data_IF_803760574859
#
_entry.id   IF_803760574859
#
_cell.length_a   1.000
_cell.length_b   1.000
_cell.length_c   1.000
_cell.angle_alpha   90.00
_cell.angle_beta   90.00
_cell.angle_gamma   90.00
#
_symmetry.space_group_name_H-M   'P 1'
#
loop_
_entity.id
_entity.type
_entity.pdbx_description
1 polymer ?
#
# COMPACT_ATOMS: atom_id res chain seq x y z
N UNK A 1 3.68 9.92 -28.87
CA UNK A 1 3.07 9.01 -27.86
C UNK A 1 3.71 8.22 -27.01
N UNK A 2 4.13 7.86 -25.93
CA UNK A 2 4.73 6.54 -25.45
C UNK A 2 3.92 5.60 -25.34
N UNK A 3 4.37 4.46 -26.06
CA UNK A 3 4.39 2.97 -26.07
C UNK A 3 3.64 2.82 -24.37
N UNK A 4 2.87 1.59 -24.55
CA UNK A 4 2.55 1.08 -23.30
C UNK A 4 3.65 0.25 -22.30
N UNK A 5 4.46 -0.17 -22.34
CA UNK A 5 5.69 -0.79 -22.07
C UNK A 5 6.49 0.87 -21.08
N UNK A 6 6.35 1.82 -22.04
CA UNK A 6 7.16 2.86 -21.62
C UNK A 6 6.75 3.75 -20.18
N UNK A 7 5.09 3.77 -20.30
CA UNK A 7 4.09 3.91 -19.55
C UNK A 7 4.02 3.21 -17.98
N UNK A 8 3.96 2.03 -18.68
CA UNK A 8 3.73 0.76 -17.45
C UNK A 8 5.55 0.95 -16.50
N UNK A 9 6.48 0.87 -17.40
CA UNK A 9 8.17 0.90 -16.50
C UNK A 9 8.34 2.09 -15.42
N UNK A 10 7.34 4.02 -16.19
CA UNK A 10 7.17 4.55 -15.31
C UNK A 10 5.94 4.63 -14.45
N UNK A 11 5.19 4.24 -14.28
CA UNK A 11 4.23 3.80 -13.35
C UNK A 11 4.63 3.05 -11.63
N UNK A 12 5.38 1.78 -12.72
CA UNK A 12 6.35 0.89 -11.30
C UNK A 12 6.73 1.58 -9.92
N UNK A 13 7.09 2.58 -9.91
CA UNK A 13 7.51 3.15 -8.79
C UNK A 13 6.81 3.62 -7.82
N UNK A 14 5.78 4.16 -8.80
CA UNK A 14 4.34 4.58 -8.10
C UNK A 14 3.62 3.42 -7.65
N UNK A 15 3.77 2.48 -8.48
CA UNK A 15 2.49 1.53 -7.79
C UNK A 15 3.29 0.55 -6.75
N UNK A 16 4.83 0.34 -6.36
CA UNK A 16 5.56 -0.54 -5.88
C UNK A 16 5.82 0.41 -4.44
N UNK A 17 5.29 2.09 -4.33
CA UNK A 17 6.23 3.13 -3.31
C UNK A 17 7.77 2.67 -3.22
N UNK A 18 8.27 2.41 -4.96
CA UNK A 18 9.69 2.55 -4.12
C UNK A 18 10.65 2.02 -5.41
N UNK A 19 11.48 2.76 -6.28
CA UNK A 19 12.53 1.98 -7.55
C UNK A 19 12.85 0.50 -6.79
N UNK A 20 12.28 -0.87 -8.01
CA UNK A 20 13.03 -1.59 -7.46
C UNK A 20 14.73 -1.77 -8.47
N UNK A 21 14.97 -2.64 -7.79
CA UNK A 21 16.13 -3.10 -8.73
C UNK A 21 16.15 -5.06 -8.29
N UNK A 22 17.45 -5.36 -9.52
CA UNK A 22 17.39 -6.53 -9.16
C UNK A 22 15.89 -7.66 -9.06
N UNK A 23 14.77 -7.25 -10.18
CA UNK A 23 13.73 -7.91 -9.84
C UNK A 23 12.82 -7.97 -11.20
N UNK A 24 12.13 -9.04 -10.91
CA UNK A 24 10.97 -9.41 -12.07
C UNK A 24 9.51 -8.98 -11.63
N UNK A 25 9.07 -7.72 -12.84
CA UNK A 25 7.95 -7.55 -12.05
C UNK A 25 6.81 -7.79 -13.11
N UNK A 26 6.00 -8.36 -12.62
CA UNK A 26 4.54 -8.99 -13.24
C UNK A 26 3.81 -8.29 -13.37
N UNK A 27 3.00 -7.36 -14.45
CA UNK A 27 2.23 -6.40 -14.53
C UNK A 27 0.78 -6.98 -14.99
N UNK A 28 -0.60 -7.55 -14.78
CA UNK A 28 -1.59 -7.28 -15.41
C UNK A 28 -2.45 -6.64 -15.77
N UNK A 29 -3.12 -6.93 -17.11
CA UNK A 29 -4.01 -6.16 -17.42
C UNK A 29 -5.61 -6.71 -17.82
N UNK A 30 -6.72 -6.63 -17.35
CA UNK A 30 -8.16 -7.06 -17.46
C UNK A 30 -8.49 -5.98 -18.69
N UNK A 31 -9.53 -6.81 -19.62
CA UNK A 31 -9.96 -5.70 -20.40
C UNK A 31 -11.59 -5.41 -20.59
N UNK A 32 -11.96 -4.74 -19.70
CA UNK A 32 -13.57 -4.31 -20.11
C UNK A 32 -14.23 -3.92 -20.70
N UNK A 33 -14.85 -4.67 -21.68
CA UNK A 33 -15.61 -4.40 -22.84
C UNK A 33 -17.27 -4.20 -22.11
N UNK A 34 -17.29 -3.10 -22.15
CA UNK A 34 -18.98 -2.71 -22.22
C UNK A 34 -19.11 -2.46 -23.51
N UNK A 35 -20.36 -3.05 -24.51
CA UNK A 35 -21.10 -2.63 -25.40
C UNK A 35 -20.48 -1.31 -26.50
N UNK A 36 -19.92 -0.32 -25.66
CA UNK A 36 -20.03 1.47 -26.05
C UNK A 36 -18.09 1.29 -25.48
N UNK A 37 -17.94 0.73 -24.84
CA UNK A 37 -16.20 1.07 -24.82
C UNK A 37 -15.09 -0.35 -24.21
N UNK A 38 -14.55 -0.36 -25.26
CA UNK A 38 -13.53 -0.88 -24.59
C UNK A 38 -11.74 -0.31 -23.70
N UNK A 39 -12.11 -0.51 -22.50
CA UNK A 39 -11.22 -0.01 -21.92
C UNK A 39 -10.10 -1.41 -20.97
N UNK A 40 -9.21 -0.76 -20.83
CA UNK A 40 -8.53 -1.46 -20.58
C UNK A 40 -7.77 -1.04 -18.85
N UNK A 41 -8.23 -1.91 -17.61
CA UNK A 41 -7.91 -1.96 -16.32
C UNK A 41 -6.02 -2.43 -16.09
N UNK A 42 -5.30 -1.33 -15.45
CA UNK A 42 -4.04 -2.43 -14.44
C UNK A 42 -4.59 -3.13 -13.42
N UNK A 43 -4.64 -4.64 -13.26
CA UNK A 43 -4.76 -5.51 -12.53
C UNK A 43 -3.22 -5.25 -11.24
N UNK A 44 -3.18 -6.58 -10.53
CA UNK A 44 -2.56 -6.62 -9.65
C UNK A 44 -1.14 -6.60 -10.18
N UNK A 45 -0.23 -6.29 -9.66
CA UNK A 45 0.91 -5.91 -9.84
C UNK A 45 1.93 -6.87 -9.22
N UNK A 46 2.65 -8.13 -9.68
CA UNK A 46 3.22 -8.80 -8.55
C UNK A 46 5.27 -9.06 -8.72
N UNK A 47 5.54 -9.01 -7.41
CA UNK A 47 7.30 -8.63 -7.67
C UNK A 47 8.53 -9.99 -6.93
N UNK A 48 9.28 -10.05 -7.85
CA UNK A 48 9.65 -11.19 -7.00
C UNK A 48 11.13 -10.72 -7.08
N UNK A 49 12.06 -11.14 -6.27
CA UNK A 49 13.42 -10.90 -6.64
C UNK A 49 14.32 -11.93 -7.70
N UNK A 50 15.39 -11.32 -8.16
CA UNK A 50 15.87 -12.43 -9.71
C UNK A 50 16.31 -13.28 -9.42
N UNK A 51 16.97 -13.57 -8.43
CA UNK A 51 17.42 -14.72 -7.40
C UNK A 51 16.43 -15.90 -7.37
N UNK A 52 14.87 -15.49 -7.09
CA UNK A 52 14.14 -16.29 -7.12
C UNK A 52 13.11 -16.69 -8.22
N UNK A 53 13.74 -17.19 -9.05
CA UNK A 53 13.15 -17.83 -10.16
C UNK A 53 12.59 -19.62 -9.41
N UNK A 54 12.81 -19.93 -8.23
CA UNK A 54 11.85 -21.15 -7.61
C UNK A 54 10.12 -20.54 -7.42
N UNK A 55 10.17 -19.13 -7.28
CA UNK A 55 8.77 -18.92 -6.77
C UNK A 55 7.78 -18.18 -8.25
N UNK A 56 8.20 -18.89 -9.32
CA UNK A 56 7.48 -18.96 -10.89
C UNK A 56 6.20 -19.28 -10.63
N UNK A 57 6.06 -20.91 -10.40
CA UNK A 57 5.05 -21.53 -10.18
C UNK A 57 3.63 -20.76 -9.16
N UNK A 58 4.34 -20.60 -7.98
CA UNK A 58 3.24 -19.67 -6.80
C UNK A 58 2.91 -18.08 -7.70
N UNK A 59 4.09 -17.74 -8.33
CA UNK A 59 3.44 -16.62 -8.78
C UNK A 59 2.13 -16.59 -10.24
N UNK A 60 2.41 -17.86 -10.90
CA UNK A 60 1.74 -18.65 -11.85
C UNK A 60 0.27 -18.53 -11.37
N UNK A 61 -0.34 -19.84 -9.95
CA UNK A 61 -1.03 -19.93 -9.51
C UNK A 61 -2.18 -18.35 -8.91
N UNK A 62 -1.44 -17.35 -8.71
CA UNK A 62 -2.38 -15.80 -8.41
C UNK A 62 -1.88 -15.49 -9.66
N UNK A 63 -1.01 -15.26 -10.63
CA UNK A 63 -1.68 -14.82 -11.72
C UNK A 63 -3.19 -15.08 -12.70
N UNK A 64 -2.96 -16.53 -12.35
CA UNK A 64 -3.99 -17.39 -13.33
C UNK A 64 -5.08 -16.81 -12.41
N UNK A 65 -5.17 -16.87 -11.03
CA UNK A 65 -6.65 -16.92 -9.95
C UNK A 65 -6.80 -15.43 -10.18
N UNK A 66 -6.37 -14.20 -10.78
CA UNK A 66 -6.55 -12.78 -11.29
C UNK A 66 -7.24 -12.92 -12.64
N UNK A 67 -7.57 -13.85 -13.42
CA UNK A 67 -7.94 -13.79 -14.67
C UNK A 67 -7.68 -12.74 -15.19
N UNK A 68 -6.79 -12.72 -15.57
CA UNK A 68 -5.48 -11.36 -16.35
C UNK A 68 -5.66 -11.69 -17.99
N UNK A 69 -6.49 -10.42 -18.34
CA UNK A 69 -6.02 -10.59 -20.14
C UNK A 69 -4.99 -10.65 -20.54
N UNK A 70 -4.18 -9.91 -19.94
CA UNK A 70 -2.35 -9.67 -20.73
C UNK A 70 -1.43 -9.51 -19.28
N UNK A 71 -0.48 -10.26 -19.52
CA UNK A 71 0.57 -10.37 -18.48
C UNK A 71 1.89 -10.16 -18.92
N UNK A 72 2.40 -8.53 -18.87
CA UNK A 72 3.72 -8.26 -18.75
C UNK A 72 4.41 -8.37 -17.79
N UNK A 73 5.91 -8.93 -18.12
CA UNK A 73 6.85 -8.92 -17.60
C UNK A 73 7.54 -8.12 -17.80
N UNK A 74 8.84 -7.54 -16.92
CA UNK A 74 9.75 -6.56 -16.68
C UNK A 74 11.04 -6.89 -15.86
N UNK A 75 12.00 -7.31 -16.52
CA UNK A 75 13.09 -7.66 -16.18
C UNK A 75 13.68 -6.52 -15.93
N UNK A 76 14.34 -6.01 -14.40
CA UNK A 76 14.78 -4.32 -13.79
C UNK A 76 16.06 -4.98 -13.19
N UNK A 77 17.09 -4.80 -13.52
CA UNK A 77 18.58 -5.09 -13.16
C UNK A 77 19.54 -5.25 -14.44
N UNK A 78 20.79 -5.13 -13.61
CA UNK A 78 22.19 -5.02 -14.49
C UNK A 78 22.40 -6.48 -14.24
N UNK A 79 23.35 -7.30 -15.58
CA UNK A 79 23.38 -8.07 -15.59
C UNK A 79 25.11 -8.43 -16.04
N UNK A 80 25.62 -8.81 -15.05
CA UNK A 80 27.38 -8.95 -15.61
C UNK A 80 27.72 -10.01 -16.73
N UNK A 81 28.92 -9.78 -17.84
CA UNK A 81 28.77 -10.29 -19.12
C UNK A 81 29.53 -11.59 -18.91
N UNK A 82 30.18 -11.82 -17.73
CA UNK A 82 30.82 -13.01 -17.47
C UNK A 82 30.95 -14.06 -16.45
N UNK A 83 30.77 -13.23 -15.21
CA UNK A 83 30.39 -14.34 -14.01
C UNK A 83 28.69 -14.22 -13.37
N UNK A 84 28.36 -14.95 -13.25
CA UNK A 84 26.70 -15.18 -12.60
C UNK A 84 25.71 -14.84 -13.50
N UNK A 85 24.25 -15.35 -13.02
CA UNK A 85 23.04 -15.45 -14.13
C UNK A 85 23.17 -14.32 -14.67
N UNK A 86 23.08 -14.75 -16.32
CA UNK A 86 22.73 -13.87 -17.21
C UNK A 86 21.71 -13.10 -17.62
N UNK A 87 20.87 -12.19 -18.19
CA UNK A 87 20.19 -11.93 -18.67
C UNK A 87 19.27 -13.22 -19.98
N UNK A 88 20.35 -13.49 -19.96
CA UNK A 88 19.42 -14.47 -21.48
C UNK A 88 19.16 -15.98 -20.39
N UNK A 89 19.84 -16.23 -19.09
CA UNK A 89 19.57 -17.54 -18.40
C UNK A 89 18.20 -17.02 -18.15
N UNK A 90 17.91 -15.89 -17.49
CA UNK A 90 16.70 -15.20 -17.29
C UNK A 90 15.60 -15.23 -17.58
N UNK A 91 15.89 -14.61 -18.77
CA UNK A 91 14.65 -14.24 -20.30
C UNK A 91 14.57 -15.92 -20.70
N UNK A 92 15.34 -16.79 -20.95
CA UNK A 92 15.03 -18.47 -21.56
C UNK A 92 14.41 -18.64 -20.15
N UNK A 93 14.49 -18.67 -19.25
CA UNK A 93 13.84 -19.58 -17.79
C UNK A 93 12.33 -19.32 -17.75
N UNK A 94 12.10 -17.59 -18.20
CA UNK A 94 11.05 -17.04 -18.25
C UNK A 94 10.07 -17.29 -19.37
N UNK A 95 11.11 -16.97 -20.71
CA UNK A 95 10.12 -17.21 -21.68
C UNK A 95 10.04 -19.25 -21.51
N UNK A 96 10.64 -20.11 -21.40
CA UNK A 96 10.27 -21.59 -20.97
C UNK A 96 9.21 -22.01 -20.25
N UNK A 97 9.20 -20.82 -19.16
CA UNK A 97 7.88 -20.76 -18.09
C UNK A 97 6.24 -20.31 -18.44
N UNK A 98 6.75 -19.45 -19.51
CA UNK A 98 5.46 -18.98 -20.24
C UNK A 98 5.02 -20.12 -21.54
N UNK A 99 6.06 -20.73 -21.99
CA UNK A 99 5.40 -21.80 -23.16
C UNK A 99 5.05 -23.08 -22.40
N UNK A 100 4.84 -23.86 -21.41
CA UNK A 100 5.01 -24.73 -20.23
C UNK A 100 3.78 -23.77 -19.69
N UNK A 101 3.18 -22.76 -20.12
CA UNK A 101 2.12 -22.22 -18.88
C UNK A 101 2.03 -22.60 -17.46
N UNK A 102 3.21 -22.40 -16.93
CA UNK A 102 3.62 -22.37 -15.69
C UNK A 102 3.54 -21.02 -14.99
N UNK A 103 3.89 -19.74 -15.83
CA UNK A 103 3.47 -18.32 -15.43
C UNK A 103 2.78 -17.58 -17.05
N UNK A 104 1.34 -17.29 -17.01
CA UNK A 104 1.07 -17.23 -17.98
C UNK A 104 1.54 -15.45 -18.57
N UNK A 105 2.74 -15.28 -19.04
CA UNK A 105 3.58 -14.03 -19.72
C UNK A 105 3.10 -13.94 -20.83
N UNK A 106 2.79 -12.99 -21.25
CA UNK A 106 2.29 -12.35 -22.79
C UNK A 106 3.65 -12.17 -23.25
N UNK A 107 4.18 -10.98 -22.80
CA UNK A 107 5.65 -10.67 -23.20
C UNK A 107 6.55 -10.05 -22.31
N UNK A 108 7.94 -10.00 -22.45
CA UNK A 108 8.80 -9.70 -21.10
C UNK A 108 9.70 -8.73 -22.01
N UNK A 109 10.35 -7.56 -21.28
CA UNK A 109 11.23 -6.80 -21.47
C UNK A 109 12.26 -6.35 -20.59
N UNK A 110 13.22 -6.19 -20.36
CA UNK A 110 14.87 -5.62 -19.81
C UNK A 110 14.43 -3.95 -20.24
N UNK A 111 15.00 -3.94 -18.52
CA UNK A 111 15.47 -2.11 -18.63
C UNK A 111 17.01 -2.54 -17.14
N UNK A 112 17.80 -1.52 -17.48
CA UNK A 112 18.92 -2.05 -16.18
C UNK A 112 19.06 -1.24 -15.04
N UNK A 113 17.94 0.08 -15.39
CA UNK A 113 17.14 0.49 -14.60
C UNK A 113 16.24 1.41 -14.37
N UNK A 114 15.12 2.01 -13.60
CA UNK A 114 13.61 2.78 -14.11
C UNK A 114 14.61 4.20 -13.94
N UNK A 115 14.67 4.89 -14.53
CA UNK A 115 14.72 6.38 -14.84
C UNK A 115 14.52 6.69 -15.54
N UNK A 116 13.99 7.96 -15.25
CA UNK A 116 13.40 8.98 -16.73
C UNK A 116 14.48 8.99 -18.12
N UNK A 117 13.55 8.89 -19.05
CA UNK A 117 13.94 8.25 -19.72
C UNK A 117 15.39 7.15 -20.42
N UNK A 118 14.98 6.49 -19.18
CA UNK A 118 16.10 5.26 -19.22
C UNK A 118 15.59 4.61 -20.75
N UNK A 119 16.52 3.67 -20.85
CA UNK A 119 16.14 2.64 -22.46
C UNK A 119 15.50 1.10 -22.05
N UNK A 120 14.25 0.85 -22.62
CA UNK A 120 14.42 -0.71 -22.08
C UNK A 120 13.63 -1.42 -23.71
N UNK A 121 14.35 -2.71 -23.81
CA UNK A 121 14.30 -3.51 -25.33
C UNK A 121 13.21 -5.03 -24.80
N UNK A 122 12.13 -5.17 -25.43
CA UNK A 122 11.85 -6.40 -25.56
C UNK A 122 12.78 -7.62 -25.83
N UNK A 123 12.50 -8.46 -25.01
CA UNK A 123 13.70 -10.09 -24.86
C UNK A 123 12.62 -11.17 -25.66
N UNK A 124 11.34 -11.76 -25.51
CA UNK A 124 10.74 -12.13 -25.99
C UNK A 124 9.01 -11.99 -26.08
N UNK A 125 8.11 -12.15 -26.95
CA UNK A 125 6.97 -12.11 -27.09
C UNK A 125 6.29 -13.92 -27.26
N UNK A 126 4.90 -13.89 -26.42
CA UNK A 126 4.57 -15.61 -26.96
C UNK A 126 3.78 -15.63 -28.04
N UNK A 127 3.04 -16.48 -28.84
CA UNK A 127 2.22 -16.75 -29.77
C UNK A 127 0.92 -17.28 -28.98
N UNK A 128 -0.13 -16.60 -29.27
CA UNK A 128 -0.39 -15.86 -30.45
C UNK A 128 0.30 -14.18 -30.10
N UNK A 129 0.86 -13.01 -31.25
CA UNK A 129 1.10 -12.39 -30.59
C UNK A 129 0.11 -11.56 -29.65
N UNK A 130 1.10 -10.40 -29.03
CA UNK A 130 0.09 -9.55 -28.45
C UNK A 130 -0.84 -8.45 -29.87
N UNK A 131 -0.23 -8.14 -30.81
CA UNK A 131 -1.09 -7.58 -32.51
C UNK A 131 -1.81 -8.65 -32.50
N UNK A 132 -1.82 -10.01 -32.60
CA UNK A 132 -2.93 -10.85 -32.90
C UNK A 132 -4.04 -10.73 -32.24
N UNK A 133 -4.06 -10.58 -30.38
CA UNK A 133 -5.08 -10.59 -29.53
C UNK A 133 -5.47 -8.72 -30.16
N UNK A 134 -5.07 -8.12 -30.59
CA UNK A 134 -4.98 -6.89 -31.03
C UNK A 134 -5.08 -5.52 -30.71
N UNK A 135 -3.53 -5.26 -30.02
CA UNK A 135 -3.24 -4.36 -28.94
C UNK A 135 -1.79 -3.71 -30.06
N UNK A 136 -1.98 -2.23 -29.66
CA UNK A 136 -1.20 -1.69 -30.81
C UNK A 136 0.19 -1.71 -30.21
N UNK A 137 0.92 -2.54 -31.14
CA UNK A 137 2.28 -3.27 -30.12
C UNK A 137 3.51 -2.29 -31.33
N UNK A 138 2.66 -1.63 -32.05
CA UNK A 138 3.89 -1.26 -33.00
C UNK A 138 4.95 0.47 -31.62
N UNK A 139 6.29 -0.68 -32.15
CA UNK A 139 7.15 0.61 -31.24
C UNK A 139 7.55 -0.38 -29.78
N UNK A 140 6.96 -0.87 -29.32
CA UNK A 140 7.02 -1.96 -28.56
C UNK A 140 8.46 -2.64 -28.10
N UNK A 141 9.10 -2.87 -29.13
CA UNK A 141 10.09 -3.87 -29.19
C UNK A 141 11.15 -3.02 -28.59
N UNK A 142 11.65 -1.70 -28.53
CA UNK A 142 12.27 -0.97 -27.59
C UNK A 142 11.88 0.22 -27.45
N UNK A 143 12.69 1.32 -26.91
CA UNK A 143 11.96 2.56 -26.43
C UNK A 143 12.75 2.99 -25.38
N UNK A 144 12.29 4.11 -24.73
CA UNK A 144 12.57 5.33 -23.51
C UNK A 144 11.18 5.31 -22.58
N UNK A 145 11.82 4.72 -21.30
CA UNK A 145 10.82 4.90 -20.20
C UNK A 145 10.36 6.70 -20.30
N UNK A 146 9.12 6.25 -19.96
CA UNK A 146 8.41 7.84 -19.98
C UNK A 146 8.57 8.45 -18.43
N UNK A 147 8.56 9.66 -18.79
CA UNK A 147 8.76 11.00 -17.40
C UNK A 147 7.85 10.15 -15.95
N UNK A 148 8.47 9.67 -15.25
CA UNK A 148 8.32 9.17 -13.65
C UNK A 148 7.16 10.18 -12.91
N UNK A 149 7.85 11.20 -12.88
CA UNK A 149 7.27 12.17 -12.58
C UNK A 149 5.55 12.42 -12.43
N UNK A 150 5.40 12.89 -13.97
CA UNK A 150 4.27 12.85 -14.49
C UNK A 150 3.45 11.13 -14.94
N UNK A 151 4.20 10.44 -14.09
CA UNK A 151 3.12 8.92 -14.47
C UNK A 151 1.91 9.36 -13.14
N UNK A 152 0.81 8.25 -13.25
CA UNK A 152 -0.23 8.53 -12.62
C UNK A 152 0.08 8.23 -11.43
N UNK A 153 0.84 7.02 -10.90
CA UNK A 153 1.07 5.93 -9.52
C UNK A 153 2.22 6.97 -8.61
N UNK A 154 2.44 8.33 -9.50
CA UNK A 154 3.61 9.25 -8.93
C UNK A 154 2.86 10.18 -8.50
N UNK A 155 1.92 10.86 -9.22
CA UNK A 155 1.08 11.48 -8.95
C UNK A 155 -0.19 11.48 -8.04
N UNK A 156 -0.04 10.47 -8.05
CA UNK A 156 -0.78 9.74 -6.87
C UNK A 156 -0.52 10.03 -5.50
N UNK A 157 0.82 9.14 -5.41
CA UNK A 157 1.90 9.84 -3.77
C UNK A 157 2.24 11.04 -3.83
N UNK A 158 2.34 12.03 -4.66
CA UNK A 158 2.66 13.26 -4.70
C UNK A 158 1.41 14.34 -4.04
N UNK A 159 0.05 13.50 -4.46
CA UNK A 159 -1.29 14.49 -4.13
C UNK A 159 -1.23 14.08 -2.50
N UNK A 160 -0.96 12.32 -1.98
CA UNK A 160 -0.58 12.42 -0.55
C UNK A 160 0.64 13.41 0.17
N UNK A 161 1.26 14.06 -0.38
CA UNK A 161 2.65 14.32 0.12
C UNK A 161 3.93 13.12 0.30
N UNK A 162 3.67 12.15 -0.56
CA UNK A 162 4.52 11.09 -0.78
C UNK A 162 5.28 10.70 -1.76
N UNK A 163 6.73 10.48 -1.71
CA UNK A 163 7.38 10.27 -2.50
C UNK A 163 7.47 8.58 -2.58
N UNK A 164 7.82 7.85 -3.79
CA UNK A 164 8.23 6.64 -4.39
C UNK A 164 9.81 6.47 -2.96
N UNK A 165 10.57 5.35 -1.97
CA UNK A 165 11.30 5.13 -1.74
C UNK A 165 12.76 4.65 -2.74
N UNK A 166 13.66 4.96 -2.24
CA UNK A 166 15.27 4.36 -3.38
C UNK A 166 15.26 2.66 -3.01
N UNK A 167 15.21 2.44 -2.15
CA UNK A 167 14.85 1.40 -1.74
C UNK A 167 13.78 0.43 -1.31
N UNK A 168 13.47 -1.09 -1.51
CA UNK A 168 12.77 -2.17 -1.12
C UNK A 168 12.79 -1.68 1.05
N UNK A 169 13.75 -1.41 1.45
CA UNK A 169 14.03 -1.80 2.84
C UNK A 169 14.13 -0.23 3.17
N UNK A 170 14.18 0.86 2.42
CA UNK A 170 13.86 2.32 2.55
C UNK A 170 12.06 2.25 3.33
N UNK A 171 11.52 1.30 2.29
CA UNK A 171 9.62 1.65 2.44
C UNK A 171 9.59 0.96 3.93
N UNK A 172 10.65 -0.25 4.47
CA UNK A 172 10.16 -0.43 5.81
C UNK A 172 10.75 -0.03 7.53
N UNK A 173 11.98 1.03 6.59
CA UNK A 173 12.74 1.25 7.63
C UNK A 173 11.88 2.81 8.70
N UNK A 174 10.74 3.21 7.99
CA UNK A 174 9.77 4.12 7.67
C UNK A 174 8.88 3.69 9.51
N UNK A 175 8.92 2.24 9.42
CA UNK A 175 8.15 1.63 10.67
C UNK A 175 8.70 0.85 11.76
N UNK A 176 10.39 1.15 11.07
CA UNK A 176 11.14 0.54 12.57
C UNK A 176 10.88 1.01 13.71
N UNK A 177 10.71 0.33 15.17
CA UNK A 177 10.93 0.32 16.13
C UNK A 177 11.88 1.66 16.40
N UNK A 178 11.38 3.16 17.27
CA UNK A 178 12.19 4.02 17.94
C UNK A 178 13.36 3.02 18.77
N UNK A 179 14.46 3.75 19.00
CA UNK A 179 15.52 2.99 19.56
C UNK A 179 15.19 4.01 20.91
N UNK A 180 15.07 2.94 22.34
CA UNK A 180 14.21 3.22 23.43
C UNK A 180 14.74 2.25 24.33
N UNK A 181 15.08 3.46 25.64
CA UNK A 181 16.03 2.57 26.65
C UNK A 181 14.98 1.62 27.39
N UNK A 182 15.46 0.23 27.59
CA UNK A 182 14.22 -0.66 28.02
C UNK A 182 13.14 -0.30 29.59
N UNK A 183 14.18 0.66 30.19
CA UNK A 183 13.27 1.36 31.44
C UNK A 183 12.15 2.20 30.97
N UNK A 184 12.36 2.85 29.80
CA UNK A 184 11.46 4.02 29.49
C UNK A 184 10.62 2.99 28.69
N UNK A 185 10.36 1.99 28.15
CA UNK A 185 10.10 0.84 27.63
C UNK A 185 9.06 0.73 28.34
N UNK A 186 9.21 0.16 29.56
CA UNK A 186 8.59 -0.80 30.86
C UNK A 186 7.26 0.58 31.75
N UNK A 187 7.81 1.66 31.98
CA UNK A 187 7.58 2.80 32.45
C UNK A 187 6.11 2.96 30.99
N UNK A 188 6.89 3.12 30.14
CA UNK A 188 5.46 3.56 29.34
C UNK A 188 4.34 2.54 28.86
N UNK A 189 4.52 1.31 28.95
CA UNK A 189 3.45 0.00 28.80
C UNK A 189 2.64 0.38 30.04
N UNK A 190 3.43 0.55 31.43
CA UNK A 190 2.88 0.33 32.45
C UNK A 190 1.87 1.58 32.63
N UNK A 191 2.23 2.76 31.83
CA UNK A 191 1.56 4.32 31.64
C UNK A 191 -0.24 3.96 31.29
N UNK A 192 0.45 3.33 29.50
CA UNK A 192 -1.06 2.59 28.52
C UNK A 192 -2.12 1.83 29.17
N UNK A 193 -0.95 0.78 30.14
CA UNK A 193 -2.36 0.03 31.08
C UNK A 193 -3.30 0.64 31.97
N UNK A 194 -2.59 1.70 32.52
CA UNK A 194 -3.01 2.31 33.53
C UNK A 194 -4.73 3.09 32.87
N UNK A 195 -4.00 3.87 31.76
CA UNK A 195 -4.52 4.91 31.20
C UNK A 195 -5.95 4.20 30.61
N UNK A 196 -5.73 2.89 29.68
CA UNK A 196 -6.62 2.14 29.32
C UNK A 196 -7.57 1.20 29.91
N UNK A 197 -7.36 0.97 31.61
CA UNK A 197 -8.14 0.51 32.67
C UNK A 197 -8.79 1.77 32.74
N UNK A 198 -8.55 3.25 32.80
CA UNK A 198 -9.11 4.59 33.72
C UNK A 198 -10.44 4.14 32.23
N UNK A 199 -9.55 4.50 31.28
CA UNK A 199 -10.81 4.67 29.87
C UNK A 199 -11.97 3.61 29.82
N UNK A 200 -11.62 2.38 30.03
CA UNK A 200 -12.88 1.04 30.23
C UNK A 200 -13.57 1.71 31.50
N UNK A 201 -12.91 2.22 32.75
CA UNK A 201 -13.96 2.66 33.91
C UNK A 201 -14.94 3.94 33.26
N UNK A 202 -14.34 4.43 33.13
CA UNK A 202 -15.49 6.15 32.06
C UNK A 202 -15.99 5.35 30.96
N UNK A 203 -15.62 4.43 30.27
CA UNK A 203 -17.00 4.21 29.31
C UNK A 203 -18.09 3.51 29.67
N UNK A 204 -18.01 3.15 31.18
CA UNK A 204 -18.70 2.37 31.89
C UNK A 204 -19.96 3.28 32.86
N UNK A 205 -18.48 4.07 33.52
CA UNK A 205 -19.47 4.60 34.67
C UNK A 205 -19.29 6.57 34.81
N UNK A 206 -18.49 6.67 33.47
CA UNK A 206 -18.51 8.62 33.14
C UNK A 206 -18.59 9.01 31.89
N UNK A 207 -19.56 8.78 31.16
CA UNK A 207 -19.76 8.76 29.66
C UNK A 207 -19.25 10.31 29.25
N UNK A 208 -19.21 11.38 30.44
CA UNK A 208 -18.86 12.68 30.03
C UNK A 208 -17.34 13.01 29.96
N UNK A 209 -16.85 11.82 30.73
CA UNK A 209 -15.04 11.47 30.73
C UNK A 209 -15.18 11.05 29.92
N UNK A 210 -15.49 9.75 29.19
CA UNK A 210 -15.25 9.13 28.37
C UNK A 210 -15.57 9.75 27.26
N UNK A 211 -16.19 10.77 26.71
CA UNK A 211 -16.50 12.10 25.19
C UNK A 211 -15.23 12.15 25.29
N UNK A 212 -14.56 13.01 26.77
CA UNK A 212 -13.72 14.06 26.92
C UNK A 212 -12.40 13.35 26.12
N UNK A 213 -11.93 11.86 26.56
CA UNK A 213 -11.08 11.16 25.89
C UNK A 213 -10.99 11.52 24.26
N UNK A 214 -12.20 11.09 23.49
CA UNK A 214 -12.25 11.47 22.30
C UNK A 214 -12.13 12.92 21.87
N UNK A 215 -12.61 13.92 22.83
CA UNK A 215 -12.12 15.37 22.13
C UNK A 215 -10.91 15.89 22.29
N UNK A 216 -10.28 15.13 22.91
CA UNK A 216 -8.57 15.21 23.41
C UNK A 216 -8.02 14.99 22.04
N UNK A 217 -8.45 13.53 21.75
CA UNK A 217 -7.98 13.18 20.66
C UNK A 217 -7.58 14.11 19.43
N UNK A 218 -9.48 13.90 19.07
CA UNK A 218 -9.85 15.23 18.11
C UNK A 218 -9.07 16.52 17.83
N UNK A 219 -8.97 17.24 18.87
CA UNK A 219 -8.01 18.43 19.45
C UNK A 219 -6.43 18.38 18.48
N UNK A 220 -6.37 17.32 19.04
CA UNK A 220 -4.79 16.90 18.50
C UNK A 220 -4.34 16.46 17.65
N UNK A 221 -5.94 15.97 16.63
CA UNK A 221 -5.50 15.38 15.18
C UNK A 221 -5.98 17.05 14.44
N UNK A 222 -6.68 17.88 14.97
CA UNK A 222 -6.70 19.41 14.67
C UNK A 222 -5.49 19.83 14.44
N UNK A 223 -4.90 19.60 15.69
CA UNK A 223 -3.50 20.70 15.76
C UNK A 223 -2.18 20.46 15.06
N UNK A 224 -2.24 18.76 15.06
CA UNK A 224 -1.29 17.89 13.73
C UNK A 224 -1.38 18.31 12.47
N UNK A 225 -2.71 19.06 12.05
CA UNK A 225 -2.74 18.88 10.41
C UNK A 225 -2.91 20.05 9.58
N UNK A 226 -2.26 21.33 10.90
CA UNK A 226 -1.98 22.59 10.88
C UNK A 226 -0.45 22.81 10.10
N UNK A 227 -1.34 23.38 8.65
CA UNK A 227 0.36 23.45 7.87
C UNK A 227 2.07 24.87 8.63
N UNK A 228 2.55 23.98 9.82
CA UNK A 228 3.87 24.77 10.27
C UNK A 228 4.52 24.73 9.43
N UNK A 229 5.62 25.21 9.23
CA UNK A 229 7.30 25.08 8.59
C UNK A 229 7.64 24.00 8.82
N UNK A 230 7.60 23.85 10.53
CA UNK A 230 8.20 22.40 11.25
C UNK A 230 7.31 22.17 12.43
N UNK A 231 6.02 21.14 11.60
CA UNK A 231 5.20 20.97 12.51
C UNK A 231 5.62 20.07 13.80
N UNK A 232 5.96 20.27 15.07
CA UNK A 232 6.22 19.30 16.03
C UNK A 232 4.98 18.19 15.97
N UNK A 233 5.84 17.14 16.00
CA UNK A 233 5.23 15.62 16.26
C UNK A 233 3.83 15.58 17.72
N UNK A 234 3.74 14.53 17.61
CA UNK A 234 2.09 14.15 18.10
C UNK A 234 3.35 14.37 19.81
N UNK A 235 2.92 15.17 20.72
CA UNK A 235 3.25 14.44 22.37
C UNK A 235 3.09 13.23 23.05
N UNK A 236 3.91 12.61 23.96
CA UNK A 236 4.42 12.11 24.57
C UNK A 236 2.47 11.46 25.34
N UNK A 237 2.45 12.30 25.39
CA UNK A 237 0.75 12.36 26.36
C UNK A 237 -0.06 11.90 25.31
N UNK A 238 -0.19 12.25 24.23
CA UNK A 238 -1.23 11.82 23.32
C UNK A 238 -1.21 10.52 22.77
N UNK A 239 0.42 10.10 22.24
CA UNK A 239 1.09 8.96 21.92
C UNK A 239 0.44 7.58 22.87
N UNK A 240 0.41 8.10 23.93
CA UNK A 240 0.05 6.89 24.88
C UNK A 240 -1.52 6.83 25.15
N UNK A 241 -2.32 8.07 25.25
CA UNK A 241 -4.00 7.98 25.04
C UNK A 241 -4.16 6.97 23.71
N UNK A 242 -3.71 7.57 22.40
CA UNK A 242 -4.08 7.04 21.63
C UNK A 242 -3.66 5.36 21.83
N UNK A 243 -2.32 4.96 21.91
CA UNK A 243 -1.97 3.54 22.39
C UNK A 243 -2.97 2.74 23.26
N UNK A 244 -3.44 3.50 24.37
CA UNK A 244 -4.94 2.92 25.21
C UNK A 244 -5.65 2.86 24.62
N UNK A 245 -6.49 3.45 23.26
CA UNK A 245 -7.78 3.77 22.71
C UNK A 245 -7.33 2.46 22.61
N UNK A 246 -6.51 2.27 21.86
CA UNK A 246 -6.14 1.14 20.39
C UNK A 246 -6.16 -0.37 20.79
N UNK A 247 -5.71 0.00 22.45
CA UNK A 247 -5.69 -1.46 23.04
C UNK A 247 -6.85 -2.48 23.60
N UNK A 248 -7.83 -1.57 23.06
CA UNK A 248 -9.36 -2.01 23.65
C UNK A 248 -10.20 -2.45 22.54
N UNK A 249 -10.26 -3.27 22.05
CA UNK A 249 -11.02 -3.31 20.58
C UNK A 249 -12.06 -2.75 20.45
N UNK A 250 -13.38 -2.67 20.95
CA UNK A 250 -14.56 -1.97 20.92
C UNK A 250 -14.64 -0.60 21.30
N UNK A 251 -13.53 0.04 21.70
CA UNK A 251 -13.13 1.47 21.79
C UNK A 251 -12.08 2.27 20.65
N UNK A 252 -11.61 1.00 20.60
CA UNK A 252 -10.45 1.29 18.70
C UNK A 252 -11.70 1.79 17.82
N UNK A 253 -12.50 0.63 17.84
CA UNK A 253 -13.72 0.60 16.58
C UNK A 253 -14.23 1.97 17.26
N UNK A 254 -14.64 2.20 18.00
CA UNK A 254 -15.54 4.06 18.21
C UNK A 254 -14.04 4.72 17.45
N UNK A 255 -13.28 4.71 17.59
CA UNK A 255 -12.09 6.13 17.42
C UNK A 255 -11.97 5.89 16.28
N UNK A 256 -12.61 4.88 15.29
CA UNK A 256 -11.65 4.42 13.48
C UNK A 256 -12.29 5.76 12.77
N UNK A 257 -13.36 6.31 13.23
CA UNK A 257 -14.50 6.98 11.89
C UNK A 257 -13.60 9.15 12.65
N UNK A 258 -13.25 9.42 13.53
CA UNK A 258 -12.08 10.20 13.98
C UNK A 258 -11.04 10.29 13.86
N UNK A 259 -10.31 8.86 13.62
CA UNK A 259 -9.10 8.88 12.68
C UNK A 259 -8.79 9.01 10.98
N UNK A 260 -10.28 8.25 10.78
CA UNK A 260 -10.09 8.91 9.33
C UNK A 260 -10.82 9.92 9.00
N UNK A 261 -11.40 10.47 9.91
CA UNK A 261 -11.77 12.24 9.27
C UNK A 261 -10.74 13.17 9.35
N UNK A 262 -9.91 12.85 9.70
CA UNK A 262 -8.25 13.44 10.21
C UNK A 262 -6.95 12.26 9.41
N UNK A 263 -7.41 11.77 8.76
CA UNK A 263 -6.73 10.51 8.11
C UNK A 263 -4.83 11.16 7.98
N UNK A 264 -4.40 12.31 7.57
CA UNK A 264 -2.85 13.07 7.65
C UNK A 264 -2.38 13.24 9.10
N UNK A 265 -3.44 13.39 9.92
CA UNK A 265 -2.61 13.31 11.36
C UNK A 265 -2.70 11.96 12.01
N UNK A 266 -3.61 11.55 11.53
CA UNK A 266 -3.47 10.17 12.45
C UNK A 266 -2.87 9.19 11.66
N UNK A 267 -2.15 9.14 10.29
CA UNK A 267 -0.83 8.38 9.51
C UNK A 267 -0.45 8.52 10.70
N UNK A 268 0.26 9.89 10.71
CA UNK A 268 1.46 10.58 11.39
C UNK A 268 1.20 10.13 13.22
N UNK A 269 0.46 10.28 13.85
CA UNK A 269 0.06 9.60 15.28
C UNK A 269 -0.12 8.26 15.40
N UNK A 270 -0.63 7.53 14.09
CA UNK A 270 -0.60 6.01 14.36
C UNK A 270 0.72 5.40 13.94
N UNK A 271 1.79 5.80 13.42
CA UNK A 271 3.49 6.19 13.03
C UNK A 271 4.06 6.00 14.72
N UNK A 272 4.06 7.01 14.47
CA UNK A 272 4.58 7.43 16.20
C UNK A 272 4.24 5.97 17.32
N UNK A 273 2.68 6.04 17.29
CA UNK A 273 2.03 4.69 18.18
C UNK A 273 3.33 3.27 17.76
N UNK A 274 3.02 3.10 16.54
CA UNK A 274 3.88 1.79 16.42
C UNK A 274 5.23 1.82 16.48
N UNK A 275 5.71 3.34 16.34
CA UNK A 275 7.12 3.13 16.62
C UNK A 275 7.70 2.94 18.01
N UNK A 276 6.81 3.25 18.92
CA UNK A 276 7.05 3.40 20.33
C UNK A 276 6.63 2.46 21.38
N UNK A 277 5.47 1.07 20.62
CA UNK A 277 5.04 -0.38 20.70
C UNK A 277 5.31 -1.21 20.40
N UNK A 278 4.86 -2.44 20.68
CA UNK A 278 5.32 -3.31 20.86
C UNK A 278 3.68 -4.02 20.34
N UNK A 279 3.38 -5.29 19.56
CA UNK A 279 2.61 -6.26 19.92
C UNK A 279 1.31 -6.40 20.96
N UNK A 280 0.13 -5.73 21.02
CA UNK A 280 -0.75 -6.19 19.98
C UNK A 280 -1.09 -4.40 19.50
N UNK A 281 -0.40 -3.41 20.34
CA UNK A 281 -0.95 -1.94 19.94
C UNK A 281 -0.05 -1.69 18.51
N UNK A 282 1.23 -2.03 18.82
CA UNK A 282 1.90 -1.56 17.41
C UNK A 282 1.02 -1.91 16.17
N UNK A 283 0.72 -3.69 16.13
CA UNK A 283 0.02 -4.19 15.37
C UNK A 283 -1.39 -3.32 14.77
N UNK A 284 -2.16 -2.82 15.63
CA UNK A 284 -3.26 -2.22 15.65
C UNK A 284 -3.10 -0.56 15.55
N UNK A 285 -1.93 0.07 15.56
CA UNK A 285 -1.71 1.17 15.37
C UNK A 285 -0.99 1.34 13.38
N UNK A 286 0.03 0.35 12.89
CA UNK A 286 0.45 -0.24 12.06
C UNK A 286 -0.94 -0.35 11.06
N UNK A 287 -2.31 -1.09 11.27
CA UNK A 287 -3.83 -1.17 11.18
C UNK A 287 -4.50 0.13 11.05
N UNK A 288 -4.25 1.05 11.40
CA UNK A 288 -4.82 2.27 11.18
C UNK A 288 -4.22 3.38 10.33
N UNK A 289 -3.02 3.03 10.76
CA UNK A 289 -1.81 3.81 9.58
C UNK A 289 -2.55 3.37 8.06
N UNK A 290 -2.40 1.89 7.73
CA UNK A 290 -2.94 1.56 6.96
C UNK A 290 -4.44 1.76 6.21
N UNK A 291 -5.45 1.96 7.38
CA UNK A 291 -6.53 2.45 6.92
C UNK A 291 -6.68 3.88 6.41
N UNK A 292 -6.05 4.65 7.23
CA UNK A 292 -5.75 6.00 6.50
C UNK A 292 -4.73 6.32 4.96
N UNK A 293 -3.82 5.31 5.14
CA UNK A 293 -3.43 5.85 3.38
C UNK A 293 -4.65 5.13 2.74
N UNK A 294 -4.77 4.03 2.77
CA UNK A 294 -5.77 3.42 2.18
C UNK A 294 -6.91 4.36 1.49
N UNK A 295 -7.86 5.26 2.21
CA UNK A 295 -8.99 6.42 1.59
C UNK A 295 -8.42 6.91 1.14
N UNK A 296 -6.86 7.70 1.06
CA UNK A 296 -5.90 8.40 0.19
C UNK A 296 -5.25 7.74 -0.66
N UNK A 297 -5.99 6.47 -1.43
CA UNK A 297 -5.85 5.60 -2.36
C UNK A 297 -3.87 5.61 -2.23
N UNK A 298 -3.19 5.72 -1.32
CA UNK A 298 -1.90 5.72 -1.01
C UNK A 298 -1.67 3.96 -0.71
N UNK A 299 -1.79 3.53 -1.52
CA UNK A 299 -1.71 2.13 -1.48
C UNK A 299 -0.35 1.34 -1.18
N UNK A 300 0.54 2.00 -1.76
CA UNK A 300 2.49 1.59 -1.45
C UNK A 300 2.29 1.35 0.06
N UNK A 301 2.08 2.74 0.74
CA UNK A 301 2.35 2.82 1.66
C UNK A 301 1.31 2.08 3.10
N UNK A 302 -0.07 1.40 2.29
CA UNK A 302 -0.52 1.05 3.59
C UNK A 302 -0.25 -0.72 3.38
N UNK A 303 0.31 -1.39 2.15
CA UNK A 303 0.47 -2.52 1.92
C UNK A 303 2.02 -2.46 2.84
N UNK A 304 3.15 -1.74 2.73
CA UNK A 304 4.12 -1.58 3.63
C UNK A 304 3.77 -2.07 5.45
N UNK A 305 3.02 -0.96 6.03
CA UNK A 305 2.35 -1.15 7.31
C UNK A 305 1.50 -2.39 7.66
N UNK A 306 0.75 -2.78 6.47
CA UNK A 306 0.23 -4.58 6.86
C UNK A 306 1.23 -5.32 6.94
N UNK A 307 2.05 -5.25 6.10
CA UNK A 307 3.53 -6.16 5.92
C UNK A 307 3.92 -6.33 6.86
N UNK A 308 4.37 -5.87 7.40
CA UNK A 308 5.37 -5.31 9.03
C UNK A 308 4.10 -5.96 9.82
N UNK A 309 2.99 -5.33 10.21
CA UNK A 309 1.88 -5.47 11.23
C UNK A 309 1.79 -7.11 10.81
N UNK A 310 1.45 -8.09 10.04
CA UNK A 310 1.74 -9.49 9.65
C UNK A 310 2.76 -10.29 10.03
N UNK A 311 3.98 -9.59 9.95
CA UNK A 311 5.20 -10.05 10.18
C UNK A 311 5.67 -10.45 11.81
N UNK A 312 4.76 -9.03 12.29
CA UNK A 312 5.21 -8.70 14.02
C UNK A 312 4.06 -10.38 14.73
N UNK A 313 2.75 -9.79 13.71
CA UNK A 313 1.53 -10.42 14.60
C UNK A 313 0.73 -11.62 13.19
N UNK A 314 1.24 -12.69 12.71
CA UNK A 314 0.79 -13.53 11.74
C UNK A 314 -0.89 -14.13 12.05
N UNK A 315 -1.56 -13.85 13.08
CA UNK A 315 -2.56 -14.12 13.73
C UNK A 315 -4.10 -12.72 13.56
N UNK A 316 -3.13 -12.23 13.29
CA UNK A 316 -3.94 -10.47 14.00
C UNK A 316 -4.91 -10.64 12.63
N UNK A 317 -6.11 -10.29 13.36
CA UNK A 317 -7.41 -10.74 13.05
C UNK A 317 -7.86 -9.37 11.35
N UNK A 318 -7.66 -8.05 11.77
CA UNK A 318 -7.51 -7.49 11.24
C UNK A 318 -6.83 -7.11 9.98
N UNK A 319 -5.54 -7.15 10.51
CA UNK A 319 -4.63 -7.27 9.34
C UNK A 319 -5.05 -8.11 8.15
N UNK A 320 -5.16 -8.93 8.54
CA UNK A 320 -5.51 -10.16 7.70
C UNK A 320 -6.93 -9.90 6.85
N UNK A 321 -7.82 -8.78 7.19
CA UNK A 321 -9.02 -9.14 6.55
C UNK A 321 -8.80 -7.27 5.38
N UNK A 322 -7.70 -6.52 6.19
CA UNK A 322 -7.63 -5.57 5.28
C UNK A 322 -6.55 -6.22 3.64
N UNK A 323 -5.68 -7.17 4.40
CA UNK A 323 -4.93 -7.63 2.98
C UNK A 323 -5.72 -8.34 2.39
N UNK A 324 -6.60 -9.05 2.84
CA UNK A 324 -7.57 -9.48 1.84
C UNK A 324 -8.42 -8.86 1.43
N UNK A 325 -9.04 -7.42 1.27
CA UNK A 325 -9.94 -6.53 0.80
C UNK A 325 -8.94 -5.80 -0.50
N UNK A 326 -7.22 -5.49 -0.02
CA UNK A 326 -6.53 -5.09 -0.97
C UNK A 326 -6.89 -6.66 -2.09
N UNK A 327 -6.51 -7.42 -1.59
CA UNK A 327 -6.20 -8.60 -2.79
C UNK A 327 -7.59 -8.66 -3.76
N UNK A 328 -8.65 -8.73 -2.96
CA UNK A 328 -10.00 -8.94 -3.73
C UNK A 328 -10.19 -7.66 -4.38
N UNK A 329 -9.88 -6.26 -4.48
CA UNK A 329 -10.25 -4.86 -4.70
C UNK A 329 -11.37 -4.45 -3.98
N UNK A 330 -11.14 -4.86 -2.63
CA UNK A 330 -12.72 -4.74 -2.17
C UNK A 330 -12.23 -3.17 -1.13
N UNK A 331 -11.38 -2.47 -1.48
CA UNK A 331 -11.09 -1.50 -0.67
C UNK A 331 -11.94 -0.33 -0.45
N UNK A 332 -12.58 -0.07 -1.18
CA UNK A 332 -13.87 1.28 -1.03
C UNK A 332 -14.95 0.88 -0.20
N UNK A 333 -15.32 -0.43 -0.30
CA UNK A 333 -16.55 -1.78 0.33
C UNK A 333 -15.86 -1.69 1.76
N UNK A 334 -14.36 -1.89 1.99
CA UNK A 334 -13.97 -2.43 3.21
C UNK A 334 -14.41 -0.91 4.10
N UNK A 335 -13.26 -0.08 3.51
CA UNK A 335 -13.64 1.58 4.25
C UNK A 335 -15.23 1.92 4.58
N UNK A 336 -16.38 1.87 3.83
CA UNK A 336 -17.45 2.05 3.86
C UNK A 336 -17.61 0.88 5.69
N UNK A 337 -17.26 -0.20 5.32
CA UNK A 337 -18.11 -1.75 6.28
C UNK A 337 -16.96 -0.67 7.79
N UNK A 338 -16.09 -0.30 7.65
CA UNK A 338 -15.53 -0.07 8.53
C UNK A 338 -16.08 1.20 9.59
N UNK A 339 -16.37 2.18 8.73
CA UNK A 339 -16.69 3.57 9.08
C UNK A 339 -18.43 2.97 9.52
N UNK A 340 -18.71 2.53 9.33
CA UNK A 340 -20.20 1.59 9.67
C UNK A 340 -19.99 0.98 11.05
N UNK A 341 -18.87 -0.14 10.92
CA UNK A 341 -18.89 -0.66 12.24
C UNK A 341 -18.08 0.38 13.17
N UNK A 342 -17.31 1.78 13.33
CA UNK A 342 -17.15 2.61 13.98
C UNK A 342 -18.26 3.40 14.33
N UNK A 343 -19.42 3.58 13.68
CA UNK A 343 -20.60 4.31 13.82
C UNK A 343 -21.16 3.46 14.93
N UNK A 344 -21.52 1.61 14.78
CA UNK A 344 -22.40 1.01 15.91
C UNK A 344 -21.20 1.27 16.94
N UNK A 345 -20.26 1.28 16.88
CA UNK A 345 -19.14 1.12 18.12
C UNK A 345 -19.61 2.82 19.15
N UNK A 346 -19.62 3.23 17.84
CA UNK A 346 -19.18 5.01 18.77
C UNK A 346 -21.34 5.14 19.74
N UNK A 347 -21.90 4.53 18.81
CA UNK A 347 -23.42 4.86 19.37
C UNK A 347 -23.00 3.31 20.33
N UNK A 348 -22.80 2.56 20.57
CA UNK A 348 -23.03 1.64 21.72
C UNK A 348 -22.43 2.52 23.20
N UNK A 349 -21.55 3.54 22.95
CA UNK A 349 -20.86 4.39 24.18
C UNK A 349 -21.79 5.64 24.31
N UNK A 350 -23.04 5.90 23.26
CA UNK A 350 -23.38 6.85 23.16
C UNK A 350 -22.42 8.70 23.10
N UNK A 351 -21.61 8.16 22.28
CA UNK A 351 -20.62 9.52 21.92
C UNK A 351 -21.12 10.35 20.83
N UNK A 352 -21.01 11.36 21.18
CA UNK A 352 -21.12 12.68 19.85
C UNK A 352 -19.95 12.87 19.11
N UNK A 353 -20.01 12.20 18.13
CA UNK A 353 -18.39 12.39 17.32
C UNK A 353 -18.59 13.44 15.98
N UNK A 354 -18.64 14.75 15.93
CA UNK A 354 -18.45 15.28 14.78
C UNK A 354 -18.21 14.77 13.59
N UNK A 355 -19.07 14.39 12.62
CA UNK A 355 -18.70 14.14 11.78
C UNK A 355 -18.05 15.02 10.45
N UNK A 356 -17.02 14.81 9.55
CA UNK A 356 -16.48 16.10 8.62
C UNK A 356 -17.05 15.72 7.54
N UNK A 357 -18.17 16.06 7.09
CA UNK A 357 -18.47 16.04 5.75
C UNK A 357 -17.26 15.97 4.65
N UNK A 358 -16.95 14.71 3.72
CA UNK A 358 -15.91 13.98 3.22
C UNK A 358 -16.07 15.03 1.76
N UNK A 359 -14.95 16.26 1.44
CA UNK A 359 -15.32 16.29 0.21
C UNK A 359 -15.04 15.44 -0.90
N UNK A 360 -15.79 14.80 -1.49
CA UNK A 360 -15.61 13.82 -2.51
C UNK A 360 -14.44 14.36 -3.94
N UNK A 361 -13.20 14.07 -3.73
CA UNK A 361 -12.60 14.29 -4.87
C UNK A 361 -12.95 13.61 -5.92
N UNK A 362 -13.06 13.87 -7.07
CA UNK A 362 -13.63 13.29 -7.99
C UNK A 362 -13.15 11.38 -8.40
N UNK A 363 -13.48 10.54 -8.45
CA UNK A 363 -13.21 9.47 -8.52
C UNK A 363 -12.10 9.76 -9.97
N UNK A 364 -10.59 9.30 -9.55
CA UNK A 364 -9.71 9.29 -10.35
C UNK A 364 -9.85 7.50 -11.18
N UNK A 365 -10.62 7.45 -11.76
CA UNK A 365 -10.43 6.11 -13.01
C UNK A 365 -9.61 6.30 -13.47
N UNK A 366 -9.06 4.84 -13.05
CA UNK A 366 -7.21 4.38 -13.24
C UNK A 366 -7.24 3.86 -14.37
N UNK A 367 -7.80 4.59 -15.77
CA UNK A 367 -7.84 4.54 -17.17
C UNK A 367 -6.35 4.69 -17.41
N UNK A 368 -5.47 4.07 -18.43
CA UNK A 368 -4.83 4.46 -18.97
C UNK A 368 -5.64 4.18 -20.51
N UNK A 369 -5.65 5.70 -21.28
CA UNK A 369 -6.43 5.27 -22.61
C UNK A 369 -4.61 4.76 -23.60
N UNK A 370 -5.57 3.61 -24.01
CA UNK A 370 -4.49 2.94 -25.03
C UNK A 370 -5.27 3.31 -26.62
N UNK A 371 -5.43 4.85 -27.94
CA UNK A 371 -5.81 5.17 -28.50
C UNK A 371 -4.74 4.19 -29.67
#
# INVERSE_FOLDING_TARGET
>A
MNSLPAQTLANIPGVLGYYPHQSIIFVTFRHHRDDTHSRWALGPTLRIDIDSLDALPEVGEVLTAEHADVVLAFVIGRFPTQDGTTLDEITTTLAQAADTHIVPIDACWHATTITNNGTYQLRFEQTPSLTDRGLPTAGWCHGRIADIPTAQATQQLLADGDLPELTRDDCFTAFDKAATDPTIWRDRASNVANLAAQLAVDAQCCPSQFQAWFTTLETELIRLEQPLPTPPGPGADIIDTCAAMLSITRIRDAAINLLLDHDHAARTLALEVARHFDAPIRTEALCVFALCALIRHNTPKALHALMVARAEQPSHTLTRYLLLAYQHELTENLIEKVRDGSTAAAAYYGLSIPRQTATTGPNADNTITAT
#
